data_IF_314341620224
#
_entry.id   IF_314341620224
#
_cell.length_a   1.000
_cell.length_b   1.000
_cell.length_c   1.000
_cell.angle_alpha   90.00
_cell.angle_beta   90.00
_cell.angle_gamma   90.00
#
_symmetry.space_group_name_H-M   'P 1'
#
loop_
_entity.id
_entity.type
_entity.pdbx_description
1 polymer ?
#
# COMPACT_ATOMS: atom_id res chain seq x y z
N UNK A 1 4.07 -6.71 12.67
CA UNK A 1 3.30 -5.75 12.17
C UNK A 1 3.74 -4.54 11.29
N UNK A 2 5.28 -4.56 11.37
CA UNK A 2 6.24 -3.47 10.60
C UNK A 2 5.67 -3.65 8.94
N UNK A 3 5.39 -5.10 8.65
CA UNK A 3 4.63 -4.74 7.09
C UNK A 3 3.41 -4.44 7.21
N UNK A 4 2.58 -4.49 7.88
CA UNK A 4 1.17 -3.36 7.59
C UNK A 4 1.61 -1.92 7.70
N UNK A 5 2.41 -1.38 8.79
CA UNK A 5 2.61 0.27 9.00
C UNK A 5 3.18 0.20 7.39
N UNK A 6 4.02 -0.60 6.91
CA UNK A 6 4.66 -0.16 5.44
C UNK A 6 3.75 0.13 4.44
N UNK A 7 2.38 -0.95 4.17
CA UNK A 7 1.63 -1.11 3.48
C UNK A 7 0.51 0.05 3.32
N UNK A 8 0.02 0.50 4.80
CA UNK A 8 -0.57 1.58 5.22
C UNK A 8 0.38 2.60 4.63
N UNK A 9 1.73 2.82 5.05
CA UNK A 9 2.54 4.18 4.24
C UNK A 9 2.45 4.09 3.07
N UNK A 10 1.93 3.23 2.14
CA UNK A 10 1.95 3.34 0.62
C UNK A 10 0.26 3.52 0.13
N UNK A 11 -0.61 2.93 0.77
CA UNK A 11 -1.87 2.91 0.10
C UNK A 11 -2.71 3.40 1.50
N UNK A 12 -2.47 3.52 2.56
CA UNK A 12 -3.27 3.90 3.44
C UNK A 12 -4.11 5.17 4.02
N UNK A 13 -5.18 5.41 4.42
CA UNK A 13 -5.01 6.30 4.75
C UNK A 13 -5.74 6.41 6.33
N UNK A 14 -5.56 7.90 7.21
CA UNK A 14 -6.41 8.52 8.34
C UNK A 14 -7.34 9.46 8.60
N UNK A 15 -8.71 9.38 8.87
CA UNK A 15 -9.44 9.97 9.47
C UNK A 15 -9.68 10.11 10.67
N UNK A 16 -9.92 11.76 11.26
CA UNK A 16 -10.42 11.50 12.67
C UNK A 16 -11.49 12.86 12.66
N UNK A 17 -12.90 11.95 12.97
CA UNK A 17 -13.77 12.84 12.94
C UNK A 17 -14.69 12.96 13.85
N UNK A 18 -15.59 11.63 13.75
CA UNK A 18 -16.61 11.39 15.17
C UNK A 18 -15.77 9.78 15.32
N UNK A 19 -15.25 9.38 15.16
CA UNK A 19 -13.98 7.72 15.27
C UNK A 19 -12.62 7.99 14.39
N UNK A 20 -11.94 7.24 15.33
CA UNK A 20 -10.71 7.04 15.03
C UNK A 20 -10.36 5.88 13.64
N UNK A 21 -10.52 6.14 12.65
CA UNK A 21 -10.69 5.69 11.44
C UNK A 21 -9.35 5.38 10.56
N UNK A 22 -9.01 4.13 10.30
CA UNK A 22 -7.87 3.73 9.33
C UNK A 22 -8.21 3.17 8.44
N UNK A 23 -7.85 3.00 6.93
CA UNK A 23 -7.97 2.74 5.88
C UNK A 23 -6.83 2.17 5.28
N UNK A 24 -7.42 1.17 4.68
CA UNK A 24 -6.55 0.32 3.31
C UNK A 24 -7.89 0.00 2.29
N UNK A 25 -7.12 0.45 1.11
CA UNK A 25 -7.60 0.61 0.00
C UNK A 25 -7.13 -0.42 -1.17
N UNK A 26 -7.21 -1.32 -1.95
CA UNK A 26 -6.66 -1.89 -2.37
C UNK A 26 -7.40 -2.30 -3.73
N UNK A 27 -6.99 -2.63 -5.31
CA UNK A 27 -7.23 -3.78 -6.22
C UNK A 27 -7.44 -5.07 -5.60
N UNK A 28 -6.88 -5.64 -5.04
CA UNK A 28 -6.21 -7.34 -4.53
C UNK A 28 -6.93 -7.31 -3.45
N UNK A 29 -8.30 -7.91 -3.76
CA UNK A 29 -9.00 -8.46 -1.87
C UNK A 29 -8.21 -9.46 -1.26
N UNK A 30 -7.86 -10.24 -2.08
CA UNK A 30 -6.61 -11.19 -0.67
C UNK A 30 -5.85 -11.07 -0.07
N UNK A 31 -5.06 -9.67 -0.60
CA UNK A 31 -4.03 -8.88 -0.08
C UNK A 31 -4.63 -8.50 1.18
N UNK A 32 -5.96 -7.82 1.13
CA UNK A 32 -7.07 -6.93 2.37
C UNK A 32 -7.32 -8.10 2.89
N UNK A 33 -7.27 -9.36 2.94
CA UNK A 33 -8.12 -10.58 3.56
C UNK A 33 -6.97 -10.71 4.35
N UNK A 34 -5.52 -10.71 3.85
CA UNK A 34 -4.67 -10.99 5.09
C UNK A 34 -4.64 -10.00 5.98
N UNK A 35 -3.98 -8.72 5.30
CA UNK A 35 -3.68 -7.74 6.05
C UNK A 35 -5.14 -7.59 7.61
N UNK A 36 -6.45 -7.96 7.13
CA UNK A 36 -7.77 -8.21 8.30
C UNK A 36 -7.38 -8.92 9.04
N UNK A 37 -6.98 -10.35 8.95
CA UNK A 37 -6.72 -11.26 9.49
C UNK A 37 -5.05 -11.05 10.79
N UNK A 38 -4.08 -10.47 10.18
CA UNK A 38 -3.07 -10.18 10.63
C UNK A 38 -3.90 -9.07 11.58
N UNK A 39 -4.23 -8.12 11.91
CA UNK A 39 -5.01 -6.95 12.61
C UNK A 39 -5.74 -7.83 13.37
N UNK A 40 -6.56 -9.00 13.23
CA UNK A 40 -7.41 -9.15 14.27
C UNK A 40 -8.36 -8.87 14.03
N UNK A 41 -9.03 -7.93 13.30
CA UNK A 41 -10.59 -7.40 12.90
C UNK A 41 -11.75 -7.62 12.29
N UNK A 42 -12.75 -7.82 12.83
CA UNK A 42 -14.06 -8.12 12.45
C UNK A 42 -14.23 -7.23 11.20
N UNK A 43 -13.79 -5.94 11.06
CA UNK A 43 -14.60 -5.17 9.81
C UNK A 43 -14.50 -5.82 8.46
N UNK A 44 -15.99 -5.17 7.87
CA UNK A 44 -16.12 -5.67 6.75
C UNK A 44 -15.44 -5.60 5.71
N UNK A 45 -14.87 -5.83 4.54
CA UNK A 45 -14.42 -5.87 3.26
C UNK A 45 -15.62 -4.86 2.80
N UNK A 46 -15.39 -3.56 1.99
CA UNK A 46 -16.70 -2.60 1.27
C UNK A 46 -15.83 -2.61 0.15
N UNK A 47 -16.89 -2.47 -0.67
CA UNK A 47 -16.60 -2.15 -2.32
C UNK A 47 -16.40 -0.55 -2.07
N UNK A 48 -14.98 0.11 -3.40
CA UNK A 48 -14.52 1.63 -3.18
C UNK A 48 -14.43 1.73 -4.45
N UNK A 49 -15.36 2.85 -5.23
CA UNK A 49 -14.63 3.21 -6.82
C UNK A 49 -14.58 2.55 -7.89
N UNK A 50 -15.56 1.24 -7.66
CA UNK A 50 -16.21 0.61 -8.93
C UNK A 50 -15.18 -0.84 -8.69
N UNK A 51 -13.89 -0.48 -8.42
CA UNK A 51 -12.85 -1.67 -8.58
C UNK A 51 -11.87 -1.77 -7.92
N UNK A 52 -11.86 -1.24 -6.55
CA UNK A 52 -11.38 -1.22 -5.48
C UNK A 52 -12.47 -1.91 -4.32
N UNK A 53 -11.34 -2.57 -3.30
CA UNK A 53 -12.10 -3.06 -2.14
C UNK A 53 -11.05 -2.22 -0.93
N UNK A 54 -11.64 -2.28 0.05
CA UNK A 54 -11.63 -0.89 1.21
C UNK A 54 -11.75 -1.91 2.64
N UNK A 55 -10.99 -2.06 3.40
CA UNK A 55 -10.89 -2.48 4.79
C UNK A 55 -10.79 -1.23 5.75
N UNK A 56 -11.78 -0.86 6.78
CA UNK A 56 -11.93 0.60 7.65
C UNK A 56 -11.89 -0.19 9.14
N UNK A 57 -10.48 0.03 9.71
CA UNK A 57 -10.59 -0.16 11.18
C UNK A 57 -10.96 0.98 11.79
N UNK A 58 -11.46 0.59 12.75
CA UNK A 58 -11.88 1.71 14.02
C UNK A 58 -10.79 1.18 15.32
N UNK A 59 -9.88 1.96 15.66
CA UNK A 59 -9.42 1.86 16.95
C UNK A 59 -8.43 3.21 17.04
N UNK A 60 -8.75 3.61 18.27
CA UNK A 60 -8.38 4.95 18.97
C UNK A 60 -6.61 4.44 19.00
N UNK A 61 -6.59 3.48 19.39
CA UNK A 61 -5.13 2.45 19.62
C UNK A 61 -4.07 2.81 18.17
N UNK A 62 -4.52 2.16 17.46
CA UNK A 62 -3.84 1.88 16.22
C UNK A 62 -3.83 2.89 15.66
N UNK A 63 -4.78 4.32 15.87
CA UNK A 63 -4.47 5.33 15.42
C UNK A 63 -3.15 6.29 15.76
N UNK A 64 -3.29 6.09 17.36
CA UNK A 64 -2.19 7.20 17.94
C UNK A 64 -1.05 6.87 17.96
N UNK A 65 -1.06 5.25 17.20
CA UNK A 65 0.30 4.36 17.46
C UNK A 65 1.02 4.94 16.21
N UNK A 66 0.09 4.99 15.27
CA UNK A 66 0.35 5.69 13.45
C UNK A 66 0.76 6.84 13.82
N UNK A 67 0.11 8.03 14.44
CA UNK A 67 0.50 9.15 14.68
C UNK A 67 1.67 9.21 15.43
N UNK A 68 2.31 8.11 16.38
CA UNK A 68 3.74 8.28 16.86
C UNK A 68 4.74 8.38 15.81
N UNK A 69 4.15 6.82 14.85
CA UNK A 69 5.53 6.62 14.33
C UNK A 69 5.46 7.93 12.96
N UNK A 70 4.38 8.70 13.03
CA UNK A 70 4.20 9.95 11.81
C UNK A 70 3.86 9.43 10.78
N UNK A 71 2.60 8.80 10.88
CA UNK A 71 1.60 8.65 10.09
C UNK A 71 0.36 10.05 10.20
N UNK A 72 -0.18 10.32 9.58
CA UNK A 72 -1.15 12.27 9.36
C UNK A 72 -2.29 11.66 8.65
N UNK A 73 -3.37 12.36 8.94
CA UNK A 73 -4.29 12.72 7.75
C UNK A 73 -3.60 13.58 6.36
N UNK A 74 -4.18 12.82 5.26
CA UNK A 74 -3.59 13.93 4.20
C UNK A 74 -2.32 13.67 3.86
N UNK A 75 -1.42 12.44 4.22
CA UNK A 75 -0.20 11.94 4.25
C UNK A 75 0.50 12.07 3.20
N UNK A 76 -0.01 12.02 1.71
CA UNK A 76 0.69 11.81 0.29
C UNK A 76 1.67 13.31 0.52
N UNK A 77 0.93 14.27 0.85
CA UNK A 77 2.19 15.93 0.62
C UNK A 77 3.06 16.11 2.04
N UNK A 78 2.96 15.31 2.72
CA UNK A 78 3.36 15.75 4.28
C UNK A 78 4.29 14.67 4.89
N UNK A 79 4.16 13.52 4.52
CA UNK A 79 4.33 12.18 5.06
C UNK A 79 5.79 12.50 5.53
N UNK A 80 6.78 11.74 6.69
CA UNK A 80 8.06 11.87 6.20
C UNK A 80 8.73 10.11 6.65
N UNK A 81 9.65 10.04 6.57
CA UNK A 81 10.11 8.55 6.45
C UNK A 81 10.07 7.91 8.19
N UNK A 82 9.44 7.09 8.45
CA UNK A 82 9.39 6.78 10.16
C UNK A 82 10.44 6.14 10.12
N UNK A 83 10.63 6.57 11.87
CA UNK A 83 11.97 5.28 12.77
C UNK A 83 11.44 4.60 12.59
N UNK A 84 12.48 3.78 12.06
CA UNK A 84 12.52 1.93 12.40
C UNK A 84 13.37 1.77 12.52
N UNK A 85 13.36 0.54 13.79
CA UNK A 85 14.79 -0.49 14.29
C UNK A 85 14.70 -0.96 12.83
N UNK A 86 16.49 -1.48 12.96
CA UNK A 86 16.96 -1.63 11.39
C UNK A 86 16.29 -3.55 11.38
N UNK A 87 15.85 -3.85 12.26
CA UNK A 87 15.67 -5.58 12.15
C UNK A 87 14.43 -5.21 11.92
N UNK A 88 13.24 -4.27 11.87
CA UNK A 88 11.98 -4.13 10.98
C UNK A 88 11.76 -3.37 9.87
N UNK A 89 12.96 -2.65 9.35
CA UNK A 89 13.03 -2.11 7.99
C UNK A 89 12.43 -3.29 6.83
N UNK A 90 13.12 -4.41 6.67
CA UNK A 90 12.92 -5.14 5.78
C UNK A 90 11.47 -5.40 5.32
N UNK A 91 10.61 -5.60 6.59
CA UNK A 91 9.26 -5.64 7.12
C UNK A 91 8.39 -4.68 6.28
N UNK A 92 8.94 -3.40 6.92
CA UNK A 92 8.42 -2.44 6.42
C UNK A 92 8.62 -2.61 4.74
N UNK A 93 9.99 -2.42 4.31
CA UNK A 93 10.03 -1.71 2.90
C UNK A 93 9.41 -2.91 2.41
N UNK A 94 8.98 -4.21 2.54
CA UNK A 94 7.79 -4.99 1.78
C UNK A 94 6.89 -4.50 1.77
N UNK A 95 5.67 -4.13 2.61
CA UNK A 95 4.58 -3.66 2.55
C UNK A 95 4.21 -2.62 1.93
N UNK A 96 5.76 -1.47 2.27
CA UNK A 96 5.29 -0.36 1.51
C UNK A 96 5.49 -0.27 -0.55
N UNK A 97 6.01 -1.23 -0.15
CA UNK A 97 6.46 -2.01 -1.89
C UNK A 97 5.28 -3.14 -2.43
N UNK A 98 4.80 -3.79 -1.57
CA UNK A 98 3.17 -4.60 -1.86
C UNK A 98 2.82 -3.33 -1.96
N UNK A 99 2.34 -2.18 -1.46
CA UNK A 99 1.26 -1.02 -2.24
C UNK A 99 1.78 -0.36 -3.26
N UNK A 100 2.34 0.63 -3.10
CA UNK A 100 3.04 1.31 -4.24
C UNK A 100 4.48 1.20 -5.03
N UNK A 101 4.62 -0.26 -4.98
CA UNK A 101 5.36 -0.69 -5.70
C UNK A 101 5.26 -1.38 -6.92
N UNK A 102 6.20 -1.31 -8.23
CA UNK A 102 6.14 -2.07 -9.37
C UNK A 102 7.04 -2.92 -9.81
N UNK A 103 6.60 -4.34 -10.56
CA UNK A 103 7.83 -5.09 -11.11
C UNK A 103 7.36 -4.46 -12.41
N UNK A 104 8.38 -4.46 -13.49
CA UNK A 104 8.36 -3.92 -14.94
C UNK A 104 9.88 -5.23 -15.43
N UNK A 105 8.98 -6.09 -16.36
CA UNK A 105 10.12 -6.62 -17.48
C UNK A 105 10.57 -5.61 -18.96
N UNK A 106 11.76 -4.86 -18.11
CA UNK A 106 12.09 -3.96 -19.26
C UNK A 106 13.23 -4.75 -20.42
N UNK A 107 12.90 -4.56 -21.38
CA UNK A 107 13.38 -5.92 -22.43
C UNK A 107 14.14 -4.23 -23.37
N UNK A 108 15.56 -4.34 -23.62
CA UNK A 108 16.05 -3.37 -24.61
C UNK A 108 16.66 -3.45 -26.14
N UNK A 109 15.81 -2.89 -26.53
CA UNK A 109 16.53 -3.40 -28.16
C UNK A 109 17.15 -2.44 -28.72
N UNK A 110 18.46 -3.57 -29.20
CA UNK A 110 19.64 -2.91 -30.26
C UNK A 110 18.80 -1.92 -30.82
N UNK A 111 19.55 -0.49 -31.17
CA UNK A 111 19.33 0.04 -32.33
C UNK A 111 20.80 0.54 -33.01
N UNK A 112 20.38 0.53 -34.39
CA UNK A 112 21.61 0.49 -34.95
C UNK A 112 22.19 2.11 -34.79
N UNK A 113 22.08 2.87 -34.09
CA UNK A 113 22.04 4.44 -33.18
C UNK A 113 22.30 3.82 -31.38
N UNK A 114 23.66 3.85 -31.72
CA UNK A 114 23.93 3.88 -30.13
C UNK A 114 23.48 4.30 -28.49
N UNK A 115 22.26 4.37 -28.99
CA UNK A 115 21.62 5.07 -27.91
C UNK A 115 20.45 3.69 -27.54
N UNK A 116 20.46 2.97 -26.24
CA UNK A 116 19.58 1.91 -25.59
C UNK A 116 18.43 3.02 -25.47
N UNK A 117 17.35 2.20 -26.24
CA UNK A 117 15.95 3.09 -25.80
C UNK A 117 15.21 1.53 -25.20
N UNK A 118 14.43 1.69 -23.85
CA UNK A 118 13.88 1.29 -22.96
C UNK A 118 12.89 0.98 -23.45
N UNK A 119 11.83 0.19 -23.89
CA UNK A 119 10.64 0.07 -23.94
C UNK A 119 9.78 -0.47 -22.87
N UNK A 120 8.73 0.28 -22.16
CA UNK A 120 8.29 -0.65 -20.99
C UNK A 120 7.02 -1.16 -21.74
N UNK A 121 7.19 -2.72 -21.85
CA UNK A 121 6.24 -3.64 -22.10
C UNK A 121 4.61 -3.93 -21.32
N UNK A 122 4.15 -3.09 -21.26
CA UNK A 122 2.43 -3.33 -20.16
C UNK A 122 1.67 -4.58 -21.06
N UNK A 123 1.92 -5.59 -20.79
CA UNK A 123 1.37 -6.82 -21.05
C UNK A 123 -0.42 -6.25 -21.45
N UNK A 124 -0.83 -6.79 -23.01
CA UNK A 124 -1.93 -7.02 -22.97
C UNK A 124 -2.61 -7.53 -22.43
N UNK A 125 -3.80 -6.69 -21.77
CA UNK A 125 -4.81 -7.85 -20.87
C UNK A 125 -4.94 -8.94 -21.24
N UNK A 126 -5.50 -10.19 -20.71
CA UNK A 126 -5.85 -11.35 -20.99
C UNK A 126 -7.34 -11.16 -21.80
N UNK A 127 -7.39 -11.52 -23.13
CA UNK A 127 -8.67 -12.11 -23.11
C UNK A 127 -9.46 -12.60 -22.67
N UNK A 128 -10.81 -12.24 -22.30
CA UNK A 128 -11.59 -12.97 -21.67
C UNK A 128 -12.38 -13.52 -22.88
N UNK A 129 -12.38 -15.21 -22.71
CA UNK A 129 -12.90 -15.96 -23.22
C UNK A 129 -14.27 -16.47 -22.83
#
# INVERSE_FOLDING_TARGET
>A
MAYVLGFWYADGHMRHEKSYRIYFTSKDKEHLISIKKLLETNSPLTAYGGSCVTLVVHSKRLFQDLLILGGVPGKSNVITFPKIPPQFLPDFIRGYFDGDGSVHRIVYKASKKSCLTSQLFVAPAPLEV
#
